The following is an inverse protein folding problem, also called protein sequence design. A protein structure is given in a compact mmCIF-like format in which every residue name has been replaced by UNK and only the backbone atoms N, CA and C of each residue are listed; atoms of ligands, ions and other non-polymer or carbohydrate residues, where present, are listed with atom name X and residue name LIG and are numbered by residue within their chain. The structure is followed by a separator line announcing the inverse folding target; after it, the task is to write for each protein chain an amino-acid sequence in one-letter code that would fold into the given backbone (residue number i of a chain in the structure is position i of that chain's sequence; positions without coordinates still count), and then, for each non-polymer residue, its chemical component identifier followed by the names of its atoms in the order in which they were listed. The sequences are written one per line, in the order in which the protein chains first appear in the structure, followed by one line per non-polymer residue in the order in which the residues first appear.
data_IF_586075952647
#
_entry.id   IF_586075952647
#
_cell.length_a   1.000
_cell.length_b   1.000
_cell.length_c   1.000
_cell.angle_alpha   90.00
_cell.angle_beta   90.00
_cell.angle_gamma   90.00
#
_symmetry.space_group_name_H-M   'P 1'
#
loop_
_entity.id
_entity.type
_entity.pdbx_description
1 polymer ?
#
# COMPACT_ATOMS: atom_id res chain seq x y z
N UNK A 1 -14.85 -25.70 -14.93
CA UNK A 1 -14.07 -25.21 -14.44
C UNK A 1 -14.79 -23.59 -14.77
N UNK A 2 -15.17 -22.71 -13.75
CA UNK A 2 -15.53 -21.29 -13.82
C UNK A 2 -14.27 -20.38 -14.12
N UNK A 3 -15.05 -19.32 -15.43
CA UNK A 3 -14.23 -18.89 -16.18
C UNK A 3 -13.86 -17.75 -15.01
N UNK A 4 -12.02 -17.82 -15.47
CA UNK A 4 -11.28 -17.12 -14.79
C UNK A 4 -11.77 -15.40 -14.81
N UNK A 5 -11.85 -14.24 -14.56
CA UNK A 5 -12.68 -12.86 -15.34
C UNK A 5 -11.40 -12.68 -15.81
N UNK A 6 -10.96 -11.76 -17.24
CA UNK A 6 -10.36 -11.33 -17.59
C UNK A 6 -10.17 -10.02 -17.23
N UNK A 7 -9.07 -9.76 -16.69
CA UNK A 7 -8.89 -8.55 -15.96
C UNK A 7 -9.45 -7.08 -16.45
N UNK A 8 -10.71 -6.74 -16.08
CA UNK A 8 -11.20 -5.32 -16.70
C UNK A 8 -11.45 -4.71 -15.48
N UNK A 9 -10.69 -4.87 -14.45
CA UNK A 9 -10.38 -4.11 -13.10
C UNK A 9 -9.51 -3.05 -13.69
N UNK A 10 -9.03 -1.98 -13.37
CA UNK A 10 -8.26 -1.24 -14.02
C UNK A 10 -7.33 -0.64 -12.76
N UNK A 11 -6.97 -1.62 -12.47
CA UNK A 11 -5.84 -1.89 -11.06
C UNK A 11 -6.30 -2.06 -9.64
N UNK A 12 -8.08 -2.17 -9.72
CA UNK A 12 -8.73 -1.85 -8.42
C UNK A 12 -8.34 -3.08 -7.73
N UNK A 13 -7.71 -3.11 -6.61
CA UNK A 13 -7.62 -4.48 -5.74
C UNK A 13 -8.71 -5.17 -4.92
N UNK A 14 -9.67 -4.45 -4.76
CA UNK A 14 -10.87 -4.57 -3.85
C UNK A 14 -11.91 -5.56 -4.79
N UNK A 15 -11.97 -4.89 -5.62
CA UNK A 15 -12.85 -5.35 -7.33
C UNK A 15 -12.40 -6.63 -7.39
N UNK A 16 -10.60 -6.66 -7.74
CA UNK A 16 -10.13 -7.97 -8.30
C UNK A 16 -10.58 -9.08 -7.19
N UNK A 17 -10.05 -8.63 -5.48
CA UNK A 17 -10.07 -9.96 -4.33
C UNK A 17 -11.83 -10.12 -4.34
N UNK A 18 -12.25 -9.23 -4.62
CA UNK A 18 -13.92 -9.67 -4.65
C UNK A 18 -14.15 -10.66 -5.40
N UNK A 19 -13.77 -10.76 -6.69
CA UNK A 19 -14.04 -11.13 -8.05
C UNK A 19 -13.39 -12.85 -7.85
N UNK A 20 -12.52 -12.70 -7.32
CA UNK A 20 -11.48 -13.78 -7.23
C UNK A 20 -12.27 -14.92 -5.72
N UNK A 21 -13.23 -13.96 -5.02
CA UNK A 21 -14.09 -14.74 -3.56
C UNK A 21 -13.34 -14.79 -2.57
N UNK A 22 -11.74 -14.00 -3.10
CA UNK A 22 -10.88 -13.66 -1.43
C UNK A 22 -11.79 -13.30 0.01
N UNK A 23 -12.59 -12.44 -0.84
CA UNK A 23 -12.76 -10.97 0.12
C UNK A 23 -14.67 -10.79 -0.07
N UNK A 24 -15.41 -11.42 0.89
CA UNK A 24 -16.38 -11.24 0.69
C UNK A 24 -17.76 -9.81 0.54
N UNK A 25 -16.97 -8.61 0.71
CA UNK A 25 -17.13 -7.23 0.45
C UNK A 25 -15.84 -6.54 0.30
N UNK A 26 -15.99 -5.18 -0.38
CA UNK A 26 -15.18 -3.96 -0.38
C UNK A 26 -14.40 -3.53 0.55
N UNK A 27 -13.53 -3.86 1.32
CA UNK A 27 -13.46 -3.21 3.12
C UNK A 27 -11.47 -3.48 2.78
N UNK A 28 -11.13 -2.13 2.63
CA UNK A 28 -8.97 -3.04 3.04
C UNK A 28 -8.81 -3.56 4.36
N UNK A 29 -9.47 -3.65 5.33
CA UNK A 29 -9.28 -4.24 6.22
C UNK A 29 -8.82 -5.78 5.98
N UNK A 30 -10.11 -5.86 5.39
CA UNK A 30 -9.93 -8.06 4.46
C UNK A 30 -8.44 -8.18 4.16
N UNK A 31 -8.10 -7.04 3.35
CA UNK A 31 -6.87 -7.59 2.63
C UNK A 31 -5.70 -7.79 2.85
N UNK A 32 -5.00 -9.18 3.18
CA UNK A 32 -3.83 -9.80 3.91
C UNK A 32 -2.74 -9.29 2.85
N UNK A 33 -1.44 -9.22 3.47
CA UNK A 33 0.04 -8.80 3.11
C UNK A 33 0.68 -9.57 3.39
N UNK A 34 1.90 -10.01 2.16
CA UNK A 34 3.20 -10.18 3.17
C UNK A 34 4.18 -9.30 2.32
N UNK A 35 4.67 -9.19 3.88
CA UNK A 35 5.84 -7.59 3.97
C UNK A 35 6.54 -7.91 3.46
N UNK A 36 7.26 -7.50 2.74
CA UNK A 36 9.26 -7.83 2.08
C UNK A 36 9.66 -8.87 2.01
N UNK A 37 8.34 -9.41 0.74
CA UNK A 37 8.79 -11.02 0.18
C UNK A 37 10.22 -11.36 -0.38
N UNK A 38 11.21 -10.71 -0.36
CA UNK A 38 12.56 -10.07 -0.60
C UNK A 38 13.61 -11.44 -0.94
N UNK A 39 13.85 -12.33 -0.20
CA UNK A 39 14.58 -13.57 -0.71
C UNK A 39 13.64 -14.81 -1.05
N UNK A 40 14.25 -15.62 -1.57
CA UNK A 40 13.76 -17.10 -2.43
C UNK A 40 12.85 -17.44 -1.33
N UNK A 41 13.26 -17.52 -0.21
CA UNK A 41 12.67 -18.09 1.08
C UNK A 41 11.69 -17.10 1.50
N UNK A 42 11.57 -16.01 1.51
CA UNK A 42 10.53 -15.26 1.93
C UNK A 42 9.09 -15.28 1.13
N UNK A 43 9.63 -15.11 -0.71
CA UNK A 43 8.60 -15.62 -1.69
C UNK A 43 7.79 -16.78 -1.60
N UNK A 44 8.53 -18.15 -1.14
CA UNK A 44 8.47 -19.03 -1.26
C UNK A 44 7.32 -19.14 -0.16
N UNK A 45 7.68 -18.55 1.08
CA UNK A 45 6.50 -18.86 2.30
C UNK A 45 5.53 -17.96 2.15
N UNK A 46 5.36 -16.83 1.31
CA UNK A 46 4.48 -15.87 1.14
C UNK A 46 3.33 -16.55 0.05
N UNK A 47 4.17 -17.41 -1.14
CA UNK A 47 3.08 -17.75 -1.54
C UNK A 47 2.21 -19.30 -0.91
N UNK A 48 2.87 -19.81 -0.22
CA UNK A 48 2.72 -20.88 0.71
C UNK A 48 1.22 -20.01 1.52
N UNK A 49 1.37 -18.78 2.09
CA UNK A 49 0.58 -18.36 2.77
C UNK A 49 -0.83 -18.11 2.35
N UNK A 50 -1.91 -17.94 2.96
CA UNK A 50 -3.28 -17.65 2.85
C UNK A 50 -3.32 -15.86 2.33
N UNK A 51 -2.54 -14.85 2.25
CA UNK A 51 -2.01 -13.79 2.19
C UNK A 51 -2.62 -13.40 0.76
N UNK A 52 -3.17 -12.32 0.56
CA UNK A 52 -3.91 -12.10 -0.74
C UNK A 52 -2.68 -10.59 -1.41
N UNK A 53 -1.56 -10.49 -1.25
CA UNK A 53 -0.87 -9.58 -1.73
C UNK A 53 0.33 -9.74 -1.52
N UNK A 54 1.29 -10.18 -2.19
CA UNK A 54 3.20 -9.67 -1.80
C UNK A 54 3.14 -8.25 -2.26
N UNK A 55 3.94 -7.76 -1.33
CA UNK A 55 4.63 -6.59 -0.88
C UNK A 55 6.40 -6.91 -0.99
N UNK A 56 7.28 -6.12 -1.78
CA UNK A 56 8.79 -6.40 -2.67
C UNK A 56 9.09 -5.36 -2.68
N UNK A 57 10.44 -5.38 -2.20
CA UNK A 57 10.93 -3.91 -2.26
C UNK A 57 12.31 -4.14 -2.98
N UNK A 58 12.15 -3.14 -4.18
CA UNK A 58 13.19 -2.73 -5.25
C UNK A 58 13.93 -2.39 -5.32
N UNK A 59 15.17 -3.00 -5.46
CA UNK A 59 16.89 -2.13 -5.86
C UNK A 59 17.50 -2.21 -6.76
N UNK A 60 18.70 -1.88 -6.63
CA UNK A 60 19.61 -2.18 -7.77
C UNK A 60 20.64 -2.64 -7.21
N UNK A 61 20.98 -3.81 -7.63
CA UNK A 61 22.64 -4.73 -6.87
C UNK A 61 23.64 -3.79 -7.00
N UNK A 62 23.97 -3.37 -5.73
CA UNK A 62 25.43 -3.11 -5.31
C UNK A 62 25.32 -1.62 -5.20
N UNK A 63 23.80 -0.79 -5.05
CA UNK A 63 23.53 0.02 -5.06
C UNK A 63 24.33 0.76 -4.15
N UNK A 64 25.06 2.14 -4.59
CA UNK A 64 25.65 3.16 -3.86
C UNK A 64 27.48 2.69 -3.62
N UNK A 65 27.55 1.49 -4.70
CA UNK A 65 28.94 0.72 -4.16
C UNK A 65 29.45 0.06 -5.77
N UNK A 66 31.06 0.41 -5.31
CA UNK A 66 31.84 0.10 -6.93
C UNK A 66 31.20 -0.86 -7.35
N UNK A 67 30.46 -1.71 -7.09
CA UNK A 67 30.19 -2.88 -7.56
C UNK A 67 28.22 -2.82 -8.40
N UNK A 68 27.97 -1.52 -8.46
CA UNK A 68 26.80 -1.20 -9.01
C UNK A 68 26.34 -1.63 -10.03
N UNK A 69 25.34 -2.29 -10.44
CA UNK A 69 25.02 -2.55 -11.90
C UNK A 69 23.90 -2.18 -12.31
N UNK A 70 23.29 -2.36 -13.61
CA UNK A 70 21.42 -1.92 -13.89
C UNK A 70 20.61 -3.10 -13.66
N UNK A 71 21.17 -4.20 -13.15
CA UNK A 71 20.46 -5.45 -12.73
C UNK A 71 19.19 -4.92 -11.34
N UNK A 72 17.96 -4.74 -11.44
CA UNK A 72 16.90 -4.91 -10.26
C UNK A 72 16.93 -6.32 -9.32
N UNK A 73 17.04 -5.94 -8.54
CA UNK A 73 17.09 -7.38 -7.44
C UNK A 73 16.03 -6.71 -5.74
N UNK A 74 14.98 -7.97 -5.42
CA UNK A 74 14.57 -7.55 -4.43
C UNK A 74 15.41 -7.55 -3.10
N UNK A 75 15.52 -5.94 -2.68
CA UNK A 75 16.03 -5.73 -1.57
C UNK A 75 15.23 -4.25 -0.64
N UNK A 76 15.35 -4.58 0.50
CA UNK A 76 15.44 -3.26 0.96
C UNK A 76 16.80 -2.73 1.88
N UNK A 77 17.08 -1.91 2.01
CA UNK A 77 18.32 -0.72 2.28
C UNK A 77 18.25 -1.34 3.67
N UNK A 78 19.47 -1.41 4.72
CA UNK A 78 20.64 -1.46 3.65
C UNK A 78 21.17 -2.53 2.98
N UNK A 79 20.79 -3.51 3.11
CA UNK A 79 20.86 -4.79 1.57
C UNK A 79 20.95 -4.64 0.50
N UNK A 80 21.86 -4.30 -0.60
CA UNK A 80 22.37 -3.94 -1.84
C UNK A 80 22.34 -4.98 -2.49
N UNK A 81 22.38 -6.09 -1.64
CA UNK A 81 22.42 -7.57 -2.60
C UNK A 81 21.08 -8.78 -2.33
N UNK A 82 21.05 -9.34 -3.25
CA UNK A 82 20.04 -10.01 -3.01
C UNK A 82 20.12 -11.84 -3.70
N UNK A 83 19.21 -13.24 -3.38
CA UNK A 83 19.25 -13.81 -3.73
C UNK A 83 18.38 -14.38 -4.67
N UNK A 84 17.61 -12.84 -4.96
CA UNK A 84 16.55 -13.01 -5.84
C UNK A 84 16.34 -11.66 -6.52
N UNK A 85 16.67 -11.98 -7.96
CA UNK A 85 16.39 -10.79 -8.80
C UNK A 85 14.89 -10.42 -9.13
N UNK A 86 14.68 -9.05 -9.80
CA UNK A 86 13.28 -9.09 -9.71
C UNK A 86 12.74 -9.65 -10.57
N UNK A 87 13.48 -9.98 -11.73
CA UNK A 87 12.63 -10.67 -12.76
C UNK A 87 12.32 -12.41 -12.44
N UNK A 88 13.36 -13.01 -11.48
CA UNK A 88 13.31 -14.32 -11.29
C UNK A 88 12.04 -14.04 -10.18
N UNK A 89 12.14 -13.20 -9.35
CA UNK A 89 10.69 -12.89 -8.10
C UNK A 89 9.35 -13.06 -9.11
N UNK A 90 9.70 -12.19 -10.14
CA UNK A 90 8.25 -12.16 -11.38
C UNK A 90 8.13 -12.92 -11.67
N UNK A 91 8.69 -14.10 -12.14
CA UNK A 91 8.81 -15.24 -13.03
C UNK A 91 7.82 -16.02 -12.10
N UNK A 92 8.62 -16.30 -10.65
CA UNK A 92 7.91 -17.31 -9.74
C UNK A 92 6.74 -16.62 -9.28
N UNK A 93 6.26 -15.24 -9.20
CA UNK A 93 4.74 -15.01 -8.86
C UNK A 93 3.85 -15.12 -9.84
N UNK A 94 4.22 -14.63 -11.08
CA UNK A 94 3.36 -14.98 -12.00
C UNK A 94 2.67 -16.30 -12.83
N UNK A 95 3.80 -17.28 -12.42
CA UNK A 95 3.49 -18.63 -12.80
C UNK A 95 2.88 -19.55 -11.74
N UNK A 96 3.48 -19.23 -10.29
CA UNK A 96 2.71 -19.50 -9.11
C UNK A 96 1.39 -19.19 -8.40
N UNK A 97 0.79 -17.93 -8.79
CA UNK A 97 -0.14 -17.65 -7.87
C UNK A 97 -0.95 -16.69 -8.44
N UNK A 98 -1.74 -16.13 -8.06
CA UNK A 98 -3.30 -14.71 -8.61
C UNK A 98 -2.89 -13.85 -7.52
N UNK A 99 -1.64 -13.81 -6.46
CA UNK A 99 -2.00 -12.79 -5.97
C UNK A 99 -1.19 -11.35 -6.23
N UNK A 100 -2.31 -10.42 -5.75
CA UNK A 100 -1.95 -8.98 -5.90
C UNK A 100 -0.17 -8.66 -6.13
N UNK A 101 0.48 -8.25 -6.41
CA UNK A 101 1.88 -7.02 -6.44
C UNK A 101 1.70 -5.50 -6.20
N UNK A 102 2.60 -5.73 -5.11
CA UNK A 102 2.77 -4.44 -4.73
C UNK A 102 4.47 -4.22 -4.73
N UNK A 103 5.01 -3.24 -5.45
CA UNK A 103 6.67 -3.30 -5.54
C UNK A 103 7.13 -1.82 -4.71
N UNK A 104 7.60 -1.80 -3.53
CA UNK A 104 8.59 -0.70 -3.54
C UNK A 104 9.92 -0.24 -3.77
N UNK A 105 10.04 1.09 -4.43
CA UNK A 105 11.23 1.22 -5.20
C UNK A 105 12.04 1.95 -4.29
N UNK A 106 13.25 1.21 -3.97
CA UNK A 106 13.86 2.20 -2.91
C UNK A 106 15.13 3.00 -3.52
N UNK A 107 15.08 3.02 -4.96
CA UNK A 107 15.96 3.95 -5.85
C UNK A 107 15.75 4.02 -7.06
N UNK A 108 15.61 4.82 -7.38
CA UNK A 108 15.23 6.08 -9.07
C UNK A 108 15.76 5.01 -9.53
N UNK A 109 16.59 4.64 -9.83
CA UNK A 109 17.91 4.01 -10.49
C UNK A 109 17.22 2.19 -10.99
N UNK A 110 16.15 1.82 -10.38
CA UNK A 110 15.71 0.31 -10.22
C UNK A 110 14.41 0.89 -10.85
N UNK A 111 13.80 1.84 -11.72
CA UNK A 111 12.88 1.83 -12.12
C UNK A 111 12.69 1.83 -13.58
N UNK A 112 13.21 1.91 -13.94
CA UNK A 112 13.33 2.20 -15.82
C UNK A 112 13.85 0.79 -16.23
N UNK A 113 14.52 -0.29 -15.22
CA UNK A 113 14.86 -1.32 -15.86
C UNK A 113 14.00 -2.20 -15.57
N UNK A 114 13.66 -2.21 -14.62
CA UNK A 114 12.30 -2.63 -13.74
C UNK A 114 10.89 -2.43 -14.66
N UNK A 115 10.52 -1.62 -14.77
CA UNK A 115 9.62 -1.06 -15.95
C UNK A 115 9.60 -2.05 -17.42
N UNK A 116 10.75 -2.10 -17.60
CA UNK A 116 11.49 -2.73 -19.15
C UNK A 116 11.46 -4.19 -18.66
N UNK A 117 11.44 -4.66 -17.63
CA UNK A 117 11.30 -6.09 -17.27
C UNK A 117 9.83 -6.37 -17.64
N UNK A 118 8.62 -5.87 -16.83
CA UNK A 118 6.62 -5.42 -16.67
C UNK A 118 6.76 -5.67 -17.84
N UNK A 119 7.36 -4.49 -18.84
CA UNK A 119 6.69 -4.66 -20.36
C UNK A 119 6.93 -6.01 -20.70
N UNK A 120 8.44 -6.20 -21.10
CA UNK A 120 8.66 -7.82 -21.88
C UNK A 120 7.83 -8.72 -21.54
N UNK A 121 7.57 -8.76 -19.94
CA UNK A 121 6.90 -10.16 -18.93
C UNK A 121 4.97 -9.88 -19.70
N UNK A 122 4.84 -8.65 -19.66
CA UNK A 122 3.67 -8.44 -19.97
C UNK A 122 3.21 -8.87 -21.70
N UNK A 123 3.69 -8.49 -22.77
CA UNK A 123 3.72 -9.22 -23.61
C UNK A 123 4.02 -10.94 -23.73
N UNK A 124 4.68 -11.47 -22.67
CA UNK A 124 4.65 -12.49 -23.27
C UNK A 124 3.41 -13.63 -22.22
N UNK A 125 3.29 -13.08 -21.31
CA UNK A 125 2.14 -13.51 -20.11
C UNK A 125 1.05 -11.78 -19.93
N UNK A 126 -0.49 -12.62 -20.15
CA UNK A 126 -1.00 -11.57 -19.37
C UNK A 126 -1.01 -11.22 -17.92
N UNK A 127 -1.02 -10.25 -17.52
CA UNK A 127 -0.86 -9.44 -16.26
C UNK A 127 -2.29 -9.78 -15.89
N UNK A 128 -2.85 -10.59 -15.20
CA UNK A 128 -4.15 -10.38 -14.64
C UNK A 128 -4.69 -10.41 -13.32
N UNK A 129 -3.73 -9.28 -13.19
CA UNK A 129 -3.89 -9.17 -11.06
C UNK A 129 -3.53 -8.04 -11.29
N UNK A 130 -4.13 -6.92 -9.96
CA UNK A 130 -3.25 -5.74 -9.15
C UNK A 130 -1.77 -5.43 -9.14
N UNK A 131 -1.32 -4.31 -9.77
CA UNK A 131 -0.15 -4.00 -9.73
C UNK A 131 0.08 -2.80 -9.16
N UNK A 132 0.60 -2.57 -7.61
CA UNK A 132 0.92 -1.49 -7.05
C UNK A 132 2.27 -1.17 -7.48
N UNK A 133 2.72 0.12 -7.96
CA UNK A 133 4.20 1.01 -7.98
C UNK A 133 4.11 1.80 -6.55
N UNK A 134 4.86 1.12 -5.78
CA UNK A 134 5.11 1.82 -4.58
C UNK A 134 6.77 3.12 -4.27
N UNK A 135 6.68 4.12 -3.68
CA UNK A 135 7.70 4.46 -3.74
C UNK A 135 7.88 5.54 -2.55
N UNK A 136 8.68 6.04 -2.02
CA UNK A 136 8.79 7.18 -1.21
C UNK A 136 9.21 8.38 -1.91
N UNK A 137 8.27 9.29 -2.38
CA UNK A 137 8.37 10.55 -3.21
C UNK A 137 8.81 12.09 -2.72
N UNK A 138 8.33 12.17 -1.15
CA UNK A 138 8.59 13.17 -0.75
C UNK A 138 8.99 12.93 0.61
N UNK A 139 9.94 13.95 1.31
CA UNK A 139 10.53 13.73 2.05
C UNK A 139 9.28 13.94 3.57
N UNK A 140 9.03 13.37 4.72
CA UNK A 140 7.75 13.06 5.46
C UNK A 140 8.53 13.43 7.11
N UNK A 141 7.57 13.50 7.80
CA UNK A 141 8.20 13.83 9.13
C UNK A 141 9.45 13.41 9.83
N UNK A 142 9.97 13.85 10.48
CA UNK A 142 11.24 13.45 11.38
C UNK A 142 12.38 13.14 10.77
N UNK A 143 12.56 12.76 9.20
CA UNK A 143 14.03 12.70 8.46
C UNK A 143 14.72 13.89 8.58
N UNK A 144 15.78 13.65 9.02
CA UNK A 144 16.97 14.53 8.62
C UNK A 144 17.61 15.01 7.53
N UNK A 145 17.52 14.12 6.61
CA UNK A 145 18.33 14.09 4.98
C UNK A 145 17.30 13.47 4.02
N UNK A 146 17.11 14.04 3.36
CA UNK A 146 15.90 13.79 2.08
C UNK A 146 16.75 12.59 0.90
N UNK A 147 15.63 11.32 1.41
CA UNK A 147 16.07 10.03 0.77
C UNK A 147 14.89 9.54 -0.44
N UNK A 148 14.15 10.26 -0.31
CA UNK A 148 13.09 9.86 -1.28
C UNK A 148 13.32 10.27 -3.09
N UNK A 149 12.86 8.98 -3.50
CA UNK A 149 12.84 8.89 -5.09
C UNK A 149 12.59 10.43 -5.86
N UNK A 150 13.13 10.58 -6.96
CA UNK A 150 12.67 11.72 -7.79
C UNK A 150 11.46 11.75 -8.02
N UNK A 151 10.74 12.30 -7.37
CA UNK A 151 9.16 12.31 -8.04
C UNK A 151 8.77 12.23 -9.53
N UNK A 152 9.51 13.55 -10.04
CA UNK A 152 9.34 13.93 -11.73
C UNK A 152 9.45 12.64 -12.47
N UNK A 153 10.63 11.56 -12.42
CA UNK A 153 11.19 11.03 -12.81
C UNK A 153 10.27 9.94 -12.99
N UNK A 154 10.45 9.30 -11.52
CA UNK A 154 9.26 8.81 -10.99
C UNK A 154 7.63 8.17 -11.90
N UNK A 155 6.79 9.22 -11.47
CA UNK A 155 5.81 9.35 -12.27
C UNK A 155 5.99 9.79 -14.09
N UNK A 156 6.94 10.23 -14.41
CA UNK A 156 7.27 9.99 -16.23
C UNK A 156 7.47 9.15 -16.32
N UNK A 157 7.93 8.16 -15.59
CA UNK A 157 8.58 6.74 -16.00
C UNK A 157 7.32 5.53 -16.20
N UNK A 158 6.57 5.77 -15.42
CA UNK A 158 5.67 5.17 -15.09
C UNK A 158 3.93 5.59 -16.15
N UNK A 159 3.97 6.71 -16.50
CA UNK A 159 2.89 7.00 -17.31
C UNK A 159 3.72 6.73 -18.56
N UNK A 160 4.93 6.56 -18.93
CA UNK A 160 5.56 6.13 -20.73
C UNK A 160 5.50 5.05 -20.23
N UNK A 161 6.02 4.35 -19.55
CA UNK A 161 5.74 2.74 -19.73
C UNK A 161 4.66 1.49 -19.25
N UNK A 162 4.71 1.93 -18.02
CA UNK A 162 3.12 1.21 -17.03
C UNK A 162 2.12 2.05 -16.67
N UNK A 163 1.24 2.73 -17.48
CA UNK A 163 0.14 3.64 -16.74
C UNK A 163 -0.67 2.84 -16.26
N UNK A 164 -1.30 1.63 -16.70
CA UNK A 164 -1.88 0.54 -15.90
C UNK A 164 -1.91 -0.01 -14.45
N UNK A 165 -1.62 0.87 -13.69
CA UNK A 165 -1.41 0.63 -12.39
C UNK A 165 -2.07 1.34 -10.98
N UNK A 166 -1.78 0.44 -10.21
CA UNK A 166 -2.21 1.54 -8.74
C UNK A 166 -0.99 2.37 -8.43
N UNK A 167 -0.89 3.32 -7.72
CA UNK A 167 0.67 4.54 -7.53
C UNK A 167 0.18 4.12 -6.10
N UNK A 168 1.61 4.17 -5.22
CA UNK A 168 1.54 3.45 -4.08
C UNK A 168 2.60 4.97 -3.70
N UNK A 169 2.11 6.46 -3.65
CA UNK A 169 2.68 7.04 -3.43
C UNK A 169 2.98 7.74 -1.65
N UNK A 170 4.31 7.66 -1.19
CA UNK A 170 4.29 7.30 0.22
C UNK A 170 5.22 8.91 0.40
N UNK A 171 5.66 9.06 1.80
CA UNK A 171 6.97 10.12 2.26
C UNK A 171 8.10 9.17 3.03
N UNK A 172 9.26 9.50 2.87
CA UNK A 172 9.92 8.88 4.25
C UNK A 172 9.69 9.18 5.05
N UNK A 173 10.53 9.02 6.22
CA UNK A 173 9.72 8.97 7.42
C UNK A 173 10.69 8.21 8.98
N UNK A 174 11.18 8.96 9.84
CA UNK A 174 11.54 8.68 10.26
C UNK A 174 10.35 8.58 12.37
N UNK A 175 10.32 7.57 12.62
CA UNK A 175 10.13 7.63 14.59
C UNK A 175 11.03 6.88 15.18
N UNK A 176 11.26 7.77 16.20
CA UNK A 176 12.02 7.47 17.46
C UNK A 176 11.21 7.61 18.54
N UNK A 177 11.19 6.61 19.81
CA UNK A 177 10.60 6.82 20.63
C UNK A 177 11.19 7.99 21.92
N UNK A 178 12.78 8.64 21.16
CA UNK A 178 13.52 9.18 22.22
C UNK A 178 13.41 10.44 21.34
N UNK A 179 12.60 10.62 20.93
CA UNK A 179 12.64 12.30 19.97
C UNK A 179 11.25 12.90 20.28
N UNK A 180 10.89 14.52 20.22
CA UNK A 180 9.38 15.12 19.70
C UNK A 180 9.06 14.16 18.29
N UNK A 181 8.17 13.25 18.69
CA UNK A 181 7.42 12.90 17.47
C UNK A 181 6.57 14.06 16.70
N UNK A 182 7.07 14.61 15.53
CA UNK A 182 6.35 15.75 14.85
C UNK A 182 5.35 14.28 14.08
N UNK A 183 4.01 14.90 13.36
CA UNK A 183 3.65 13.68 12.34
C UNK A 183 3.34 15.04 11.63
N UNK A 184 2.92 14.24 10.17
CA UNK A 184 2.34 14.73 9.40
C UNK A 184 1.84 16.27 9.18
N UNK A 185 1.86 16.91 8.63
CA UNK A 185 1.58 18.90 8.41
C UNK A 185 1.06 18.85 7.29
N UNK A 186 -0.55 19.90 7.16
CA UNK A 186 -0.94 20.41 6.12
C UNK A 186 -0.17 20.16 5.49
N UNK A 187 0.77 21.25 4.91
CA UNK A 187 1.57 21.22 3.96
C UNK A 187 2.48 20.28 3.15
N UNK A 188 2.99 19.27 3.71
CA UNK A 188 2.88 17.77 3.23
C UNK A 188 2.16 16.88 2.91
N UNK A 189 0.77 17.33 3.33
CA UNK A 189 -0.10 16.44 2.23
C UNK A 189 -0.72 17.28 1.50
N UNK A 190 -0.60 18.38 1.05
CA UNK A 190 -1.27 19.68 0.05
C UNK A 190 0.12 19.32 -1.20
N UNK A 191 1.13 19.09 -0.77
CA UNK A 191 2.45 19.18 -1.69
C UNK A 191 2.11 17.50 -2.43
N UNK A 192 1.95 16.73 -1.48
CA UNK A 192 1.65 15.39 -2.24
C UNK A 192 0.40 15.36 -3.28
N UNK A 193 -0.81 15.32 -2.54
CA UNK A 193 -1.60 16.66 -3.95
C UNK A 193 -1.82 17.36 -4.72
N UNK A 194 -0.53 17.76 -5.00
CA UNK A 194 -0.20 19.09 -6.02
C UNK A 194 0.31 17.88 -7.07
N UNK A 195 0.88 17.07 -6.81
CA UNK A 195 1.23 16.30 -7.57
C UNK A 195 0.56 15.48 -7.73
N UNK A 196 -0.10 14.24 -7.53
CA UNK A 196 -1.15 13.42 -7.65
C UNK A 196 -2.43 13.85 -8.15
N UNK A 197 -3.04 14.90 -8.24
CA UNK A 197 -4.09 15.73 -8.20
C UNK A 197 -4.99 15.01 -10.00
N UNK A 198 -3.85 15.40 -10.85
CA UNK A 198 -4.07 15.20 -12.37
C UNK A 198 -3.76 13.60 -13.04
N UNK A 199 -3.03 12.66 -11.98
CA UNK A 199 -2.49 11.80 -12.99
C UNK A 199 -4.24 10.73 -12.56
N UNK A 200 -4.02 10.18 -13.73
CA UNK A 200 -5.61 8.91 -13.71
C UNK A 200 -5.50 7.90 -13.06
N UNK A 201 -4.45 7.29 -12.65
CA UNK A 201 -4.66 6.11 -11.96
C UNK A 201 -4.97 5.96 -10.50
N UNK A 202 -5.37 4.95 -9.99
CA UNK A 202 -5.49 4.74 -8.72
C UNK A 202 -4.68 5.71 -7.98
N UNK A 203 -4.64 5.97 -6.29
CA UNK A 203 -3.59 6.80 -5.71
C UNK A 203 -3.78 5.73 -4.13
N UNK A 204 -3.05 5.35 -3.83
CA UNK A 204 -2.39 5.10 -2.25
C UNK A 204 -1.80 5.49 -1.60
N UNK A 205 -1.56 6.33 -0.23
CA UNK A 205 -0.59 7.02 0.15
C UNK A 205 -0.37 5.92 1.57
N UNK A 206 1.16 5.36 1.16
CA UNK A 206 1.20 4.62 2.40
C UNK A 206 1.26 5.70 4.01
N UNK A 207 1.13 5.74 4.92
CA UNK A 207 1.17 6.57 5.87
C UNK A 207 1.46 5.62 7.56
N UNK A 208 2.71 6.16 7.72
CA UNK A 208 3.24 5.14 8.93
C UNK A 208 2.18 5.52 10.25
N UNK A 209 1.48 4.39 10.30
CA UNK A 209 0.27 4.50 11.17
C UNK A 209 0.48 4.99 12.95
N UNK A 210 1.38 4.83 13.05
CA UNK A 210 1.39 5.83 14.46
C UNK A 210 1.51 7.10 14.19
N UNK A 211 1.63 7.63 13.27
CA UNK A 211 1.80 9.18 13.02
C UNK A 211 0.12 9.19 12.89
N UNK A 212 -0.49 8.42 12.04
CA UNK A 212 -1.86 8.71 11.30
C UNK A 212 -2.86 9.73 12.53
N UNK A 213 -3.05 9.23 13.81
CA UNK A 213 -4.22 10.04 14.01
C UNK A 213 -4.05 11.10 14.43
N UNK A 214 -2.87 11.97 14.82
CA UNK A 214 -2.68 13.23 14.82
C UNK A 214 -2.58 14.02 13.58
N UNK A 215 -2.31 13.56 12.65
CA UNK A 215 -2.19 14.03 11.24
C UNK A 215 -4.08 13.91 10.43
N UNK A 216 -4.93 12.99 11.39
CA UNK A 216 -5.80 12.87 10.85
C UNK A 216 -6.66 13.74 10.04
N UNK A 217 -6.66 15.29 10.22
CA UNK A 217 -7.78 16.15 9.70
C UNK A 217 -7.24 16.32 8.42
N UNK A 218 -5.79 16.13 7.71
CA UNK A 218 -5.02 16.60 6.54
C UNK A 218 -5.40 15.05 5.48
N UNK A 219 -5.50 13.89 6.49
CA UNK A 219 -5.47 13.05 5.51
C UNK A 219 -7.10 12.60 5.33
N UNK A 220 -8.07 12.96 6.01
CA UNK A 220 -9.58 13.03 5.69
C UNK A 220 -9.44 14.39 4.36
N UNK A 221 -9.10 15.21 4.81
CA UNK A 221 -8.90 16.34 3.37
C UNK A 221 -8.64 16.06 2.31
N UNK A 222 -7.60 14.84 2.48
CA UNK A 222 -7.01 14.70 1.08
C UNK A 222 -7.61 13.03 0.70
N UNK A 223 -8.17 12.24 1.25
CA UNK A 223 -9.30 11.43 1.19
C UNK A 223 -10.36 12.13 0.06
N UNK A 224 -10.55 13.43 0.58
CA UNK A 224 -12.42 13.58 0.05
C UNK A 224 -11.53 14.35 -1.38
N UNK A 225 -10.56 14.86 -1.63
CA UNK A 225 -10.24 15.20 -2.53
C UNK A 225 -10.25 14.34 -4.04
N UNK A 226 -10.59 13.08 -3.78
CA UNK A 226 -11.08 12.12 -5.46
C UNK A 226 -11.48 10.92 -4.81
N UNK A 227 -12.31 10.01 -5.36
CA UNK A 227 -12.56 8.57 -5.12
C UNK A 227 -11.52 7.92 -5.12
N UNK A 228 -10.68 8.06 -6.30
CA UNK A 228 -9.52 7.60 -6.28
C UNK A 228 -8.34 7.16 -5.43
N UNK A 229 -8.21 7.87 -3.98
CA UNK A 229 -7.70 8.15 -3.24
C UNK A 229 -7.58 7.15 -1.91
N UNK A 230 -7.33 6.74 -1.79
CA UNK A 230 -6.81 5.85 -0.42
C UNK A 230 -6.06 5.49 0.43
N UNK A 231 -5.64 5.11 1.80
CA UNK A 231 -4.53 5.32 2.46
C UNK A 231 -3.59 4.02 2.66
N UNK A 232 -3.11 3.30 2.99
CA UNK A 232 -2.45 2.43 3.38
C UNK A 232 -1.68 2.55 4.77
N UNK A 233 -2.10 2.04 5.92
CA UNK A 233 -1.67 2.17 7.35
C UNK A 233 -0.62 1.21 7.31
N UNK A 234 0.95 1.45 7.71
CA UNK A 234 1.51 0.86 7.98
C UNK A 234 2.87 1.05 9.04
N UNK A 235 2.82 -0.41 9.30
CA UNK A 235 3.60 -0.19 10.99
C UNK A 235 5.23 -0.31 10.90
N UNK A 236 6.38 0.31 11.46
CA UNK A 236 7.69 0.04 11.63
C UNK A 236 7.32 -0.53 12.94
N UNK A 237 8.82 -1.39 12.71
CA UNK A 237 9.04 -2.45 13.84
C UNK A 237 9.35 -2.14 15.03
N UNK A 238 9.41 -1.46 15.34
CA UNK A 238 9.19 -0.60 16.74
C UNK A 238 7.77 0.32 16.71
N UNK A 239 6.98 0.17 15.97
CA UNK A 239 6.17 1.58 16.28
C UNK A 239 5.26 1.31 17.27
N UNK A 240 5.08 1.64 18.38
CA UNK A 240 3.52 1.44 18.87
C UNK A 240 2.24 2.09 19.09
N UNK A 241 2.09 1.38 17.88
CA UNK A 241 0.42 1.60 17.52
C UNK A 241 -0.22 0.30 18.25
N UNK A 242 -1.68 1.41 18.61
CA UNK A 242 -2.57 1.06 19.64
C UNK A 242 -3.92 0.77 18.73
N UNK A 243 -4.59 -0.70 18.76
CA UNK A 243 -6.21 -0.51 18.33
C UNK A 243 -6.75 0.49 18.74
N UNK A 244 -7.00 1.33 19.37
CA UNK A 244 -8.08 2.85 19.38
C UNK A 244 -7.17 3.94 18.28
N UNK A 245 -6.42 4.11 17.84
CA UNK A 245 -5.80 4.65 16.66
C UNK A 245 -6.60 4.08 15.75
N UNK A 246 -6.12 2.95 15.20
CA UNK A 246 -6.72 2.25 14.34
C UNK A 246 -8.35 2.08 13.98
N UNK A 247 -9.08 1.91 15.53
CA UNK A 247 -10.18 2.24 15.19
C UNK A 247 -10.80 3.79 14.94
N UNK A 248 -10.26 4.87 15.58
CA UNK A 248 -10.34 6.10 15.49
C UNK A 248 -10.21 6.65 14.10
N UNK A 249 -9.05 5.78 13.03
CA UNK A 249 -9.12 6.02 11.03
C UNK A 249 -10.35 5.36 11.08
N UNK A 250 -10.49 3.82 11.11
CA UNK A 250 -12.05 3.32 10.97
C UNK A 250 -12.94 3.27 10.36
N UNK A 251 -13.53 4.68 11.86
CA UNK A 251 -14.66 5.25 12.52
C UNK A 251 -14.91 6.33 11.58
N UNK A 252 -13.36 7.29 10.89
CA UNK A 252 -13.19 8.22 10.60
C UNK A 252 -13.41 8.12 9.09
N UNK A 253 -13.22 7.25 8.82
CA UNK A 253 -13.21 6.50 6.96
C UNK A 253 -14.10 5.59 6.11
N UNK A 254 -14.31 5.96 4.80
CA UNK A 254 -14.95 4.13 4.40
C UNK A 254 -13.76 2.91 4.10
N UNK A 255 -14.39 2.14 4.39
CA UNK A 255 -13.87 0.83 4.29
C UNK A 255 -13.03 0.58 3.32
N UNK A 256 -13.63 0.94 2.30
CA UNK A 256 -12.59 0.89 0.79
C UNK A 256 -11.79 1.14 1.08
N UNK A 257 -11.13 2.62 1.61
CA UNK A 257 -10.38 3.94 1.62
C UNK A 257 -9.37 3.57 2.24
N UNK A 258 -9.27 2.28 3.15
CA UNK A 258 -7.99 2.37 4.19
C UNK A 258 -7.45 0.90 4.18
N UNK A 259 -6.39 0.62 4.13
CA UNK A 259 -6.07 -1.13 3.96
C UNK A 259 -4.81 -0.76 5.12
N UNK A 260 -4.55 -2.06 5.49
CA UNK A 260 -3.69 -1.90 6.66
C UNK A 260 -2.43 -3.25 6.44
N UNK A 261 -1.25 -2.43 6.52
CA UNK A 261 -0.09 -3.35 6.89
C UNK A 261 0.40 -3.39 8.13
N UNK A 262 -0.23 -3.57 9.29
CA UNK A 262 0.18 -3.36 10.37
C UNK A 262 0.59 -5.06 10.51
N UNK A 263 1.85 -5.29 12.04
CA UNK A 263 2.28 -6.60 12.39
C UNK A 263 1.14 -7.14 13.73
N UNK A 264 0.82 -8.34 13.41
CA UNK A 264 0.33 -9.26 15.01
C UNK A 264 0.95 -8.98 16.18
N UNK A 265 0.28 -8.88 17.20
CA UNK A 265 -0.74 -9.28 17.60
C UNK A 265 -1.41 -8.03 17.37
N UNK A 266 -1.36 -6.90 16.92
CA UNK A 266 -1.66 -5.68 17.30
C UNK A 266 -3.16 -6.15 15.96
N UNK A 267 -2.86 -6.63 14.47
CA UNK A 267 -3.63 -6.45 13.62
C UNK A 267 -4.96 -7.03 13.74
N UNK A 268 -4.55 -8.62 14.40
CA UNK A 268 -6.02 -9.65 15.12
C UNK A 268 -6.52 -8.59 15.67
N UNK A 269 -6.24 -8.06 16.94
CA UNK A 269 -6.92 -7.49 17.78
C UNK A 269 -7.88 -6.60 17.50
N UNK A 270 -7.25 -5.84 16.52
CA UNK A 270 -7.88 -4.73 15.99
C UNK A 270 -9.21 -5.14 14.68
N UNK A 271 -9.24 -5.93 13.92
CA UNK A 271 -9.95 -6.90 13.25
C UNK A 271 -10.88 -7.44 13.77
N UNK A 272 -10.64 -8.34 15.53
CA UNK A 272 -11.92 -8.84 16.04
C UNK A 272 -12.62 -7.59 17.18
N UNK A 273 -12.02 -6.27 17.21
CA UNK A 273 -12.19 -5.11 17.44
C UNK A 273 -13.67 -4.64 16.05
N UNK A 274 -12.88 -4.34 15.02
CA UNK A 274 -13.26 -3.79 14.10
C UNK A 274 -14.56 -4.25 13.10
N UNK A 275 -14.31 -5.52 13.35
CA UNK A 275 -15.32 -6.61 12.94
C UNK A 275 -16.85 -6.91 13.65
N UNK A 276 -16.60 -6.79 14.79
CA UNK A 276 -18.28 -6.81 15.69
C UNK A 276 -19.07 -6.04 15.67
N UNK A 277 -20.15 -7.24 15.05
CA UNK A 277 -21.49 -6.37 14.37
C UNK A 277 -21.83 -5.69 16.08
N UNK A 278 -21.94 -5.90 17.00
CA UNK A 278 -22.34 -5.05 18.43
C UNK A 278 -21.62 -4.02 18.27
N UNK A 279 -20.47 -3.53 18.22
CA UNK A 279 -19.33 -2.26 18.25
C UNK A 279 -20.17 -1.31 17.63
N UNK A 280 -20.15 -0.17 18.86
CA UNK A 280 -20.54 1.11 18.50
C UNK A 280 -19.72 2.12 17.71
N UNK A 281 -19.78 2.74 16.99
CA UNK A 281 -18.86 3.27 16.18
C UNK A 281 -18.80 4.75 17.12
N UNK A 282 -17.33 4.90 17.65
CA UNK A 282 -17.18 5.95 18.56
C UNK A 282 -16.61 7.41 17.98
N UNK A 283 -16.55 7.68 16.70
CA UNK A 283 -15.79 9.08 15.86
C UNK A 283 -17.17 8.62 14.67
N UNK A 284 -17.14 9.73 14.00
CA UNK A 284 -17.99 10.62 12.95
C UNK A 284 -16.87 10.62 11.75
N UNK A 285 -17.29 10.04 10.53
CA UNK A 285 -16.66 10.05 9.43
C UNK A 285 -16.63 10.91 8.50
N UNK A 286 -17.79 12.06 9.11
CA UNK A 286 -18.61 13.23 7.92
C UNK A 286 -19.48 12.42 7.39
N UNK A 287 -20.76 12.82 6.62
CA UNK A 287 -21.13 12.43 5.50
C UNK A 287 -22.68 12.63 6.48
N UNK A 288 -23.86 11.86 6.19
CA UNK A 288 -25.47 11.41 6.64
C UNK A 288 -24.98 11.00 8.24
N UNK A 289 -25.39 11.94 9.15
CA UNK A 289 -25.35 11.63 10.50
C UNK A 289 -26.56 10.33 10.47
N UNK A 290 -27.87 9.94 10.07
CA UNK A 290 -28.61 9.29 9.98
C UNK A 290 -27.42 7.89 9.69
N UNK A 291 -26.90 7.35 8.99
CA UNK A 291 -25.88 6.24 8.17
C UNK A 291 -24.93 6.34 9.67
N UNK A 292 -24.64 7.22 10.44
CA UNK A 292 -24.22 7.16 11.63
C UNK A 292 -24.81 6.34 12.71
N UNK A 293 -25.54 6.31 12.98
CA UNK A 293 -26.55 5.92 13.90
C UNK A 293 -27.45 4.99 13.35
N UNK A 294 -27.71 4.38 12.31
CA UNK A 294 -28.08 3.29 11.46
C UNK A 294 -26.96 2.88 10.45
N UNK A 295 -26.07 1.62 10.86
CA UNK A 295 -25.16 0.89 9.51
C UNK A 295 -26.59 0.46 9.06
N UNK A 296 -26.09 0.20 7.50
CA UNK A 296 -26.97 -0.84 7.10
C UNK A 296 -27.42 -2.04 6.66
N UNK A 297 -27.55 -2.47 8.05
CA UNK A 297 -27.65 -4.12 8.11
C UNK A 297 -28.43 -3.51 9.64
N UNK A 298 -28.48 -2.94 10.26
CA UNK A 298 -29.54 -2.79 11.46
C UNK A 298 -31.07 -2.31 11.17
N UNK A 299 -31.40 -3.41 10.60
CA UNK A 299 -32.99 -3.64 10.88
C UNK A 299 -33.78 -3.51 12.24
N UNK A 300 -33.41 -3.26 12.87
CA UNK A 300 -33.79 -2.84 14.71
C UNK A 300 -34.39 -1.37 14.33
N UNK A 301 -35.12 -1.23 14.78
CA UNK A 301 -35.95 -0.09 15.20
C UNK A 301 -35.86 -0.17 16.32
N UNK A 302 -34.88 0.50 17.36
CA UNK A 302 -35.74 1.17 18.68
C UNK A 302 -36.33 2.05 19.03
N UNK A 303 -37.61 2.48 18.80
CA UNK A 303 -38.30 3.15 19.45
C UNK A 303 -37.58 3.50 20.88
#
# INVERSE_FOLDING_TARGET
SAPKPAFDTDGDLLEYLLNLGSIDRKDGLLVTWYHSANKKSELAAGLKSDVMVLEADVNIEGHNTPNETDKPIMAHPPAVYSDNSFQEWLDVVLNSSSKGIKLDFKSIKAVDPSLAILLKKSSEVKLNRPLWLNADILMGPNVPINTAVNASLFLSLIQEKYPNCTLSLGWTTLYSFLFPNKTYTQKMIQEMHSIVGTLPQRVTFPVRAVMGRLAWPHFSWLLAQSDRYSLTLWQGKTDPITVEDLLFIRDNSRAEQIYYDIYDPVLSQFKEAALNSTRKRFYYPGGNLLDYFHPADSDELWI
#
